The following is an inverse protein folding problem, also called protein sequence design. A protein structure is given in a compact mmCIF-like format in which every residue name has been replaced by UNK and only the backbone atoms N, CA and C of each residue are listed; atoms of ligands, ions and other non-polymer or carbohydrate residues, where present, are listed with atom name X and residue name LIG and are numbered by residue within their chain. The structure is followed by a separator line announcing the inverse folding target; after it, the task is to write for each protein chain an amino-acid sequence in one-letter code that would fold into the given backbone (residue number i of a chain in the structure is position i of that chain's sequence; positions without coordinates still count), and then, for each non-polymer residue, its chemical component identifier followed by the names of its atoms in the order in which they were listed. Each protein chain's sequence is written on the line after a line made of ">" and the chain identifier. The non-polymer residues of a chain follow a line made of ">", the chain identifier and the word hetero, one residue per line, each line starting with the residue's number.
data_IF_498974633235
#
_entry.id   IF_498974633235
#
_cell.length_a   1.000
_cell.length_b   1.000
_cell.length_c   1.000
_cell.angle_alpha   90.00
_cell.angle_beta   90.00
_cell.angle_gamma   90.00
#
_symmetry.space_group_name_H-M   'P 1'
#
loop_
_entity.id
_entity.type
_entity.pdbx_description
1 polymer ?
#
# COMPACT_ATOMS: atom_id res chain seq x y z
N UNK A 1 37.06 0.24 38.97
CA UNK A 1 36.43 1.39 38.54
C UNK A 1 36.24 1.37 37.20
N UNK A 2 37.38 1.73 36.59
CA UNK A 2 37.54 1.73 34.89
C UNK A 2 37.23 0.06 34.11
N UNK A 3 37.92 -0.97 34.82
CA UNK A 3 37.06 -1.74 33.63
C UNK A 3 36.13 -2.71 33.55
N UNK A 4 35.30 -1.49 34.65
CA UNK A 4 34.28 -2.26 34.65
C UNK A 4 32.97 -1.25 33.54
N UNK A 5 33.36 -0.29 33.65
CA UNK A 5 33.03 0.74 32.62
C UNK A 5 33.56 0.55 31.16
N UNK A 6 34.49 0.07 31.40
CA UNK A 6 35.10 -0.33 29.80
C UNK A 6 34.37 -1.46 29.87
N UNK A 7 33.65 -1.96 30.85
CA UNK A 7 32.91 -3.46 29.99
C UNK A 7 31.67 -2.87 29.54
N UNK A 8 30.72 -2.27 30.59
CA UNK A 8 29.98 -1.52 30.13
C UNK A 8 29.81 -0.32 28.91
N UNK A 9 30.33 -0.10 28.69
CA UNK A 9 30.50 1.02 27.32
C UNK A 9 30.95 -0.01 26.29
N UNK A 10 31.73 -0.83 26.59
CA UNK A 10 31.55 -1.75 25.03
C UNK A 10 30.68 -2.83 24.55
N UNK A 11 29.69 -2.82 26.18
CA UNK A 11 28.38 -3.69 25.81
C UNK A 11 27.16 -2.96 25.17
N UNK A 12 27.27 -1.26 25.59
CA UNK A 12 26.67 -0.36 24.82
C UNK A 12 26.61 -0.57 23.68
N UNK A 13 28.18 -0.35 23.13
CA UNK A 13 27.96 0.05 21.87
C UNK A 13 27.50 -1.01 21.07
N UNK A 14 27.76 -2.69 21.50
CA UNK A 14 27.38 -3.48 20.82
C UNK A 14 25.91 -3.67 20.56
N UNK A 15 25.71 -3.10 21.64
CA UNK A 15 23.56 -3.42 21.53
C UNK A 15 23.04 -2.48 20.72
N UNK A 16 23.72 -0.99 20.74
CA UNK A 16 23.15 -0.26 19.96
C UNK A 16 23.64 -0.34 18.36
N UNK A 17 24.48 -1.10 18.15
CA UNK A 17 25.33 -1.60 16.65
C UNK A 17 23.69 -2.63 16.23
N UNK A 18 23.45 -3.41 17.40
CA UNK A 18 22.55 -4.99 16.89
C UNK A 18 21.17 -4.07 16.57
N UNK A 19 20.30 -2.83 17.20
CA UNK A 19 19.20 -2.14 17.37
C UNK A 19 19.30 -1.45 16.21
N UNK A 20 20.20 -0.67 15.60
CA UNK A 20 20.22 -0.02 14.38
C UNK A 20 20.25 -1.21 13.29
N UNK A 21 21.03 -2.22 13.37
CA UNK A 21 20.65 -3.55 12.30
C UNK A 21 19.30 -3.82 12.25
N UNK A 22 19.05 -4.48 13.42
CA UNK A 22 17.27 -5.20 12.94
C UNK A 22 16.64 -3.78 12.65
N UNK A 23 16.60 -2.50 13.05
CA UNK A 23 15.84 -1.61 13.09
C UNK A 23 16.16 -1.87 11.19
N UNK A 24 16.93 -1.18 10.37
CA UNK A 24 17.64 -1.28 9.54
C UNK A 24 16.78 -2.37 8.01
N UNK A 25 16.80 -3.72 8.72
CA UNK A 25 16.36 -4.57 8.21
C UNK A 25 14.83 -4.57 8.32
N UNK A 26 14.63 -4.39 9.13
CA UNK A 26 12.46 -4.24 9.40
C UNK A 26 12.24 -2.97 8.72
N UNK A 27 13.22 -2.09 8.52
CA UNK A 27 12.83 -0.70 7.41
C UNK A 27 12.92 -0.90 6.32
N UNK A 28 13.59 -1.74 5.60
CA UNK A 28 14.39 -2.22 4.38
C UNK A 28 13.20 -3.35 3.58
N UNK A 29 12.80 -4.50 4.52
CA UNK A 29 12.08 -5.46 4.63
C UNK A 29 10.34 -4.86 4.20
N UNK A 30 10.28 -3.68 5.14
CA UNK A 30 8.74 -3.54 5.49
C UNK A 30 8.52 -2.84 4.42
N UNK A 31 9.28 -1.58 3.90
CA UNK A 31 8.90 -1.09 2.88
C UNK A 31 8.73 -1.42 1.61
N UNK A 32 9.88 -2.34 1.29
CA UNK A 32 9.80 -3.37 0.25
C UNK A 32 8.40 -4.18 -0.25
N UNK A 33 7.85 -4.67 1.03
CA UNK A 33 7.08 -5.59 0.89
C UNK A 33 5.56 -4.43 0.71
N UNK A 34 5.55 -3.58 1.38
CA UNK A 34 4.72 -2.40 1.23
C UNK A 34 4.40 -1.85 -0.39
N UNK A 35 5.67 -2.09 -0.57
CA UNK A 35 6.19 -1.62 -2.19
C UNK A 35 4.74 -2.58 -3.01
N UNK A 36 5.63 -3.38 -2.87
CA UNK A 36 4.63 -4.74 -3.77
C UNK A 36 3.46 -5.36 -3.58
N UNK A 37 3.14 -5.02 -2.06
CA UNK A 37 1.63 -5.03 -2.06
C UNK A 37 0.78 -4.08 -2.80
N UNK A 38 1.60 -3.00 -2.80
CA UNK A 38 0.56 -1.78 -3.62
C UNK A 38 0.33 -2.24 -5.09
N UNK A 39 1.40 -3.06 -5.98
CA UNK A 39 1.73 -3.60 -7.08
C UNK A 39 0.63 -4.96 -7.66
N UNK A 40 0.37 -5.43 -6.47
CA UNK A 40 -0.13 -6.50 -6.20
C UNK A 40 -1.98 -5.74 -6.44
N UNK A 41 -2.15 -5.11 -5.92
CA UNK A 41 -3.49 -4.43 -5.59
C UNK A 41 -4.02 -3.91 -6.95
N UNK A 42 -3.03 -2.82 -7.39
CA UNK A 42 -2.99 -2.37 -9.16
C UNK A 42 -3.16 -3.53 -9.87
N UNK A 43 -2.18 -4.94 -9.66
CA UNK A 43 -2.47 -5.91 -10.46
C UNK A 43 -4.20 -6.57 -10.92
N UNK A 44 -4.67 -6.94 -9.59
CA UNK A 44 -5.72 -7.88 -9.35
C UNK A 44 -6.68 -6.71 -9.50
N UNK A 45 -7.05 -5.67 -9.38
CA UNK A 45 -8.14 -4.31 -9.90
C UNK A 45 -7.41 -4.22 -11.73
N UNK A 46 -6.35 -4.00 -12.23
CA UNK A 46 -6.51 -3.98 -13.74
C UNK A 46 -7.03 -5.83 -14.29
N UNK A 47 -6.74 -6.75 -13.69
CA UNK A 47 -7.31 -7.87 -14.28
C UNK A 47 -8.37 -8.30 -13.86
N UNK A 48 -9.12 -7.80 -12.61
CA UNK A 48 -10.24 -8.06 -12.83
C UNK A 48 -11.33 -7.10 -13.29
N UNK A 49 -11.07 -5.66 -13.14
CA UNK A 49 -11.64 -4.33 -14.13
C UNK A 49 -12.02 -4.64 -15.53
N UNK A 50 -10.10 -4.70 -16.28
CA UNK A 50 -10.28 -4.17 -17.45
C UNK A 50 -9.87 -5.82 -18.33
N UNK A 51 -9.12 -7.21 -17.80
CA UNK A 51 -8.89 -7.88 -18.83
C UNK A 51 -9.75 -8.86 -17.92
N UNK A 52 -10.82 -8.83 -17.06
CA UNK A 52 -12.00 -9.58 -16.71
C UNK A 52 -11.45 -11.00 -16.20
N UNK A 53 -10.04 -11.66 -16.39
CA UNK A 53 -9.29 -12.64 -15.89
C UNK A 53 -10.00 -13.67 -14.29
N UNK A 54 -9.92 -12.14 -13.75
CA UNK A 54 -9.91 -12.90 -12.04
C UNK A 54 -11.38 -12.98 -11.84
N UNK A 55 -11.57 -14.46 -11.94
CA UNK A 55 -13.24 -14.53 -11.00
C UNK A 55 -13.31 -14.61 -9.98
N UNK A 56 -12.46 -15.39 -9.16
CA UNK A 56 -12.30 -15.74 -7.71
C UNK A 56 -10.38 -15.93 -7.52
N UNK A 57 -10.18 -15.23 -6.44
CA UNK A 57 -9.07 -14.31 -6.24
C UNK A 57 -8.04 -15.47 -5.12
N UNK A 58 -8.98 -16.42 -4.63
CA UNK A 58 -8.05 -17.62 -3.98
C UNK A 58 -6.92 -18.39 -4.55
N UNK A 59 -7.35 -18.92 -6.03
CA UNK A 59 -6.46 -19.43 -6.80
C UNK A 59 -4.90 -18.48 -6.50
N UNK A 60 -4.94 -17.48 -6.69
CA UNK A 60 -3.50 -16.54 -6.86
C UNK A 60 -3.30 -16.11 -5.47
N UNK A 61 -4.04 -15.98 -4.27
CA UNK A 61 -3.35 -15.72 -3.25
C UNK A 61 -1.80 -16.06 -2.60
N UNK A 62 -1.75 -17.35 -2.58
CA UNK A 62 -0.63 -17.95 -2.03
C UNK A 62 0.83 -17.08 -3.23
N UNK A 63 0.90 -16.77 -4.43
CA UNK A 63 1.17 -16.22 -5.52
C UNK A 63 1.77 -14.80 -4.88
N UNK A 64 0.61 -14.26 -4.44
CA UNK A 64 0.48 -12.76 -4.27
C UNK A 64 1.47 -12.16 -2.40
N UNK A 65 1.00 -13.53 -1.66
CA UNK A 65 1.80 -13.82 -0.67
C UNK A 65 3.40 -13.70 -0.90
N UNK A 66 3.26 -15.19 -1.49
CA UNK A 66 5.23 -14.83 -2.16
C UNK A 66 6.02 -14.29 -2.87
N UNK A 67 4.89 -13.24 -3.79
CA UNK A 67 5.58 -12.14 -4.29
C UNK A 67 5.65 -10.77 -3.43
N UNK A 68 4.65 -10.67 -2.47
CA UNK A 68 5.14 -9.58 -1.70
C UNK A 68 5.29 -9.52 -0.60
N UNK A 69 5.60 -10.81 0.30
CA UNK A 69 6.39 -11.27 1.05
C UNK A 69 7.78 -11.93 1.15
N UNK A 70 8.13 -13.00 0.28
CA UNK A 70 9.30 -13.46 0.13
C UNK A 70 10.36 -12.92 -0.79
N UNK A 71 9.81 -12.18 -1.94
CA UNK A 71 10.87 -11.50 -2.32
C UNK A 71 11.66 -9.99 -1.65
N UNK A 72 10.75 -9.78 -1.03
CA UNK A 72 11.50 -8.22 0.14
C UNK A 72 12.38 -8.93 1.14
N UNK A 73 12.20 -10.54 1.76
CA UNK A 73 12.93 -10.86 2.41
C UNK A 73 13.56 -11.53 1.91
N UNK A 74 13.94 -11.97 0.54
CA UNK A 74 15.08 -12.51 0.21
C UNK A 74 15.90 -11.13 -0.47
N UNK A 75 15.56 -9.74 -0.84
CA UNK A 75 16.65 -8.72 -1.23
C UNK A 75 17.21 -7.88 0.35
N UNK A 76 16.17 -8.22 1.32
CA UNK A 76 16.64 -7.60 2.46
C UNK A 76 17.70 -8.63 3.20
N UNK A 77 18.18 -9.88 3.11
CA UNK A 77 18.70 -10.26 3.44
C UNK A 77 20.26 -9.94 2.97
N UNK A 78 20.19 -9.38 2.34
CA UNK A 78 21.68 -8.77 0.78
C UNK A 78 22.27 -8.09 1.98
N UNK A 79 21.95 -7.11 2.27
CA UNK A 79 22.69 -5.62 3.11
C UNK A 79 23.30 -6.57 4.58
N UNK A 80 22.59 -7.77 5.14
CA UNK A 80 23.12 -8.61 6.26
C UNK A 80 23.73 -8.98 5.62
N UNK A 81 24.20 -10.27 4.36
CA UNK A 81 25.34 -10.85 4.28
C UNK A 81 26.56 -10.12 3.69
N UNK A 82 26.59 -8.70 3.69
CA UNK A 82 27.13 -8.01 2.83
C UNK A 82 27.87 -6.82 4.03
N UNK A 83 27.01 -6.95 5.11
CA UNK A 83 27.86 -6.05 6.73
C UNK A 83 27.24 -4.75 6.06
N UNK A 84 26.10 -4.64 5.50
CA UNK A 84 25.82 -2.96 4.53
C UNK A 84 24.76 -2.71 5.74
N UNK A 85 24.46 -2.56 6.34
CA UNK A 85 23.32 -2.39 7.68
C UNK A 85 24.14 -1.45 8.89
N UNK A 86 23.48 -0.14 8.92
CA UNK A 86 24.25 0.85 9.85
C UNK A 86 23.64 2.29 9.56
N UNK A 87 24.50 2.84 10.48
CA UNK A 87 23.74 4.29 10.49
C UNK A 87 24.19 5.03 8.90
N UNK A 88 22.66 5.92 8.36
CA UNK A 88 22.81 5.96 7.01
C UNK A 88 22.72 7.43 7.38
N UNK A 89 22.51 8.12 8.52
CA UNK A 89 22.45 9.63 8.66
C UNK A 89 21.49 9.64 9.77
N UNK A 90 20.42 10.16 10.15
CA UNK A 90 18.87 10.38 10.48
C UNK A 90 18.64 8.95 10.93
N UNK A 91 18.59 7.64 10.55
CA UNK A 91 17.89 6.72 10.70
C UNK A 91 19.25 5.37 10.63
N UNK A 92 18.50 4.16 11.01
CA UNK A 92 19.57 3.09 10.38
C UNK A 92 19.01 2.56 9.51
N UNK A 93 19.57 2.13 8.07
CA UNK A 93 19.39 1.51 7.02
C UNK A 93 21.22 1.13 6.56
N UNK A 94 20.85 0.78 5.09
CA UNK A 94 22.05 0.64 4.15
C UNK A 94 23.27 2.22 4.21
N UNK A 95 24.23 1.93 4.89
CA UNK A 95 25.48 3.10 5.43
C UNK A 95 26.05 3.14 4.08
N UNK A 96 26.39 4.15 3.82
CA UNK A 96 27.39 4.59 2.87
C UNK A 96 28.47 4.78 3.47
N UNK A 97 29.37 3.62 2.88
CA UNK A 97 30.95 3.81 3.22
C UNK A 97 32.06 4.99 2.23
N UNK A 98 32.94 5.44 2.93
CA UNK A 98 33.32 6.59 2.55
C UNK A 98 34.45 6.25 0.94
N UNK A 99 35.12 4.92 1.68
CA UNK A 99 36.05 3.94 0.60
C UNK A 99 35.07 3.18 -0.81
N UNK A 100 34.13 3.20 -0.51
CA UNK A 100 32.71 2.35 -1.73
C UNK A 100 31.79 3.11 -1.66
N UNK A 101 31.81 4.35 -1.97
CA UNK A 101 30.64 4.83 -1.84
C UNK A 101 29.43 4.68 -3.75
N UNK A 102 30.36 4.54 -4.25
CA UNK A 102 29.41 4.16 -5.32
C UNK A 102 28.86 2.54 -5.10
N UNK A 103 29.28 1.36 -4.57
CA UNK A 103 28.79 0.34 -4.00
C UNK A 103 27.66 0.79 -3.55
N UNK A 104 27.92 1.34 -2.08
CA UNK A 104 26.97 1.45 -1.00
C UNK A 104 25.75 2.50 -2.41
N UNK A 105 25.64 3.45 -2.63
CA UNK A 105 24.85 3.70 -3.35
C UNK A 105 24.18 3.01 -4.60
N UNK A 106 24.80 2.19 -5.75
CA UNK A 106 24.24 0.91 -6.15
C UNK A 106 23.53 0.41 -5.40
N UNK A 107 23.81 -0.30 -4.49
CA UNK A 107 23.25 -1.30 -3.31
C UNK A 107 21.31 -0.07 -2.73
N UNK A 108 21.75 0.94 -2.52
CA UNK A 108 20.76 1.20 -2.32
C UNK A 108 19.36 1.61 -3.21
N UNK A 109 20.48 1.94 -4.47
CA UNK A 109 19.42 2.10 -5.58
C UNK A 109 18.31 0.47 -6.25
N UNK A 110 19.39 -0.34 -5.82
CA UNK A 110 19.09 -1.92 -6.07
C UNK A 110 18.03 -2.32 -5.21
N UNK A 111 18.21 -2.60 -3.93
CA UNK A 111 17.51 -2.35 -2.82
C UNK A 111 15.95 -1.72 -2.49
N UNK A 112 16.28 -0.80 -2.78
CA UNK A 112 14.88 0.00 -2.85
C UNK A 112 14.41 1.09 -4.10
N UNK A 113 15.19 1.72 -4.36
CA UNK A 113 14.68 2.81 -5.06
C UNK A 113 14.48 2.54 -6.68
N UNK A 114 15.45 1.94 -7.53
CA UNK A 114 14.80 0.54 -8.45
C UNK A 114 13.05 -0.17 -8.64
N UNK A 115 13.24 -1.19 -7.65
CA UNK A 115 11.46 -1.64 -7.06
C UNK A 115 10.79 -0.49 -7.42
N UNK A 116 10.88 0.38 -6.49
CA UNK A 116 9.81 1.71 -6.23
C UNK A 116 9.93 2.33 -7.25
N UNK A 117 10.71 2.37 -8.08
CA UNK A 117 10.17 3.27 -9.66
C UNK A 117 9.44 2.29 -10.44
N UNK A 118 9.68 1.50 -10.55
CA UNK A 118 9.25 0.26 -11.25
C UNK A 118 7.69 0.03 -10.76
N UNK A 119 7.62 -0.07 -9.47
CA UNK A 119 6.46 0.35 -8.66
C UNK A 119 5.43 1.11 -9.12
N UNK A 120 6.36 2.46 -9.69
CA UNK A 120 5.42 3.84 -9.61
C UNK A 120 5.14 3.66 -10.89
N UNK A 121 6.04 3.18 -12.26
CA UNK A 121 4.91 3.35 -13.43
C UNK A 121 4.24 2.20 -13.57
N UNK A 122 4.42 1.07 -12.92
CA UNK A 122 3.34 -0.01 -13.46
C UNK A 122 2.17 0.31 -12.54
N UNK A 123 1.88 0.92 -11.71
CA UNK A 123 0.90 1.29 -10.17
C UNK A 123 0.45 2.66 -11.49
N UNK A 124 0.94 3.20 -11.72
CA UNK A 124 0.14 4.84 -12.81
C UNK A 124 -0.21 4.19 -13.94
N UNK A 125 0.34 3.24 -14.62
CA UNK A 125 -0.24 2.55 -15.75
C UNK A 125 -1.50 1.78 -15.81
N UNK A 126 -1.76 0.78 -14.88
CA UNK A 126 -1.96 0.09 -14.25
C UNK A 126 -3.93 0.69 -13.69
N UNK A 127 -3.55 1.85 -12.95
CA UNK A 127 -4.73 2.44 -12.64
C UNK A 127 -5.00 3.77 -13.88
N UNK A 128 -4.41 4.38 -14.27
CA UNK A 128 -5.03 4.87 -15.89
C UNK A 128 -5.91 4.50 -16.48
N UNK A 129 -5.07 2.32 -16.91
CA UNK A 129 -5.92 1.78 -17.68
C UNK A 129 -7.39 1.72 -16.86
N UNK A 130 -7.30 1.57 -15.77
CA UNK A 130 -8.77 0.88 -14.90
C UNK A 130 -9.47 1.80 -15.10
N UNK A 131 -8.89 3.00 -14.71
CA UNK A 131 -10.21 4.95 -14.78
C UNK A 131 -10.19 5.06 -15.62
N UNK A 132 -9.44 4.80 -17.08
CA UNK A 132 -10.11 4.62 -18.89
C UNK A 132 -11.71 3.63 -18.87
N UNK A 133 -11.17 2.49 -18.69
CA UNK A 133 -12.23 1.15 -18.84
C UNK A 133 -13.45 1.81 -18.03
N UNK A 134 -13.27 1.99 -16.83
CA UNK A 134 -14.31 2.43 -15.89
C UNK A 134 -15.09 3.43 -16.36
N UNK A 135 -14.71 4.57 -16.37
CA UNK A 135 -15.17 5.65 -17.42
C UNK A 135 -16.10 5.77 -18.50
N UNK A 136 -15.45 4.86 -19.74
CA UNK A 136 -15.73 4.60 -20.89
C UNK A 136 -16.80 3.83 -20.82
N UNK A 137 -16.89 2.24 -20.38
CA UNK A 137 -17.56 0.95 -20.06
C UNK A 137 -18.53 0.43 -19.13
N UNK A 138 -18.44 1.44 -18.18
CA UNK A 138 -19.10 1.29 -16.92
C UNK A 138 -20.19 1.98 -16.10
N UNK A 139 -21.37 1.72 -16.42
CA UNK A 139 -22.44 2.05 -15.58
C UNK A 139 -22.67 1.20 -14.24
N UNK A 140 -21.46 0.34 -13.70
CA UNK A 140 -22.08 -0.66 -13.11
C UNK A 140 -21.52 0.33 -11.44
N UNK A 141 -22.29 0.25 -10.96
CA UNK A 141 -21.50 0.88 -9.23
C UNK A 141 -21.26 -0.11 -8.58
N UNK A 142 -20.85 -1.15 -8.47
CA UNK A 142 -20.25 -1.77 -7.79
C UNK A 142 -18.68 -1.71 -8.27
N UNK A 143 -18.04 -1.60 -9.85
CA UNK A 143 -16.83 -1.50 -10.05
C UNK A 143 -16.29 -0.14 -9.58
N UNK A 144 -17.00 0.95 -10.15
CA UNK A 144 -16.76 2.21 -9.55
C UNK A 144 -17.14 2.21 -7.98
N UNK A 145 -17.29 2.12 -7.60
CA UNK A 145 -16.93 1.66 -5.88
C UNK A 145 -15.74 0.93 -5.52
N UNK A 146 -15.52 -0.14 -6.33
CA UNK A 146 -14.13 -1.01 -5.94
C UNK A 146 -12.72 0.10 -6.24
N UNK A 147 -13.01 0.65 -7.44
CA UNK A 147 -11.93 1.67 -7.83
C UNK A 147 -11.48 2.60 -6.65
N UNK A 148 -12.72 3.50 -6.52
CA UNK A 148 -12.73 4.35 -5.88
C UNK A 148 -12.47 4.04 -4.22
N UNK A 149 -12.94 2.85 -3.57
CA UNK A 149 -12.04 2.28 -2.28
C UNK A 149 -10.34 1.75 -2.46
N UNK A 150 -10.00 1.13 -3.77
CA UNK A 150 -8.77 1.04 -3.93
C UNK A 150 -7.59 1.61 -4.47
N UNK A 151 -7.78 2.57 -5.33
CA UNK A 151 -6.92 3.82 -6.36
C UNK A 151 -6.43 4.60 -5.05
N UNK A 152 -6.62 4.68 -3.79
CA UNK A 152 -5.97 5.85 -2.81
C UNK A 152 -4.52 4.50 -2.41
N UNK A 153 -4.19 3.41 -2.93
CA UNK A 153 -3.19 2.70 -2.26
C UNK A 153 -2.08 3.23 -2.86
N UNK A 154 -2.20 3.41 -4.49
CA UNK A 154 -0.99 3.47 -5.10
C UNK A 154 -0.99 5.46 -5.08
N UNK A 155 -1.85 6.10 -5.10
CA UNK A 155 -1.57 7.61 -4.87
C UNK A 155 -0.91 7.35 -3.58
N UNK A 156 -1.23 7.02 -2.29
CA UNK A 156 -0.40 7.16 -1.41
C UNK A 156 1.18 7.13 -1.45
N UNK A 157 1.53 5.68 -2.15
CA UNK A 157 2.77 5.13 -2.64
C UNK A 157 3.52 6.46 -2.89
N UNK A 158 2.55 7.01 -3.91
CA UNK A 158 3.55 7.75 -5.34
C UNK A 158 3.50 9.42 -4.59
N UNK A 159 2.61 9.50 -3.90
CA UNK A 159 3.14 11.03 -3.19
C UNK A 159 3.65 10.85 -2.00
N UNK A 160 4.15 10.10 -1.06
CA UNK A 160 4.32 9.72 0.30
C UNK A 160 6.37 9.91 -0.31
N UNK A 161 6.66 9.42 -1.79
CA UNK A 161 8.02 8.29 -1.91
C UNK A 161 8.09 9.93 -3.18
N UNK A 162 7.37 11.12 -3.17
CA UNK A 162 7.74 11.43 -4.46
C UNK A 162 8.93 12.55 -4.02
N UNK A 163 9.04 12.95 -2.48
CA UNK A 163 9.95 13.92 -2.23
C UNK A 163 11.71 12.42 -1.86
N UNK A 164 11.15 11.61 -1.57
CA UNK A 164 12.30 11.33 -1.53
C UNK A 164 13.10 10.37 -2.63
N UNK A 165 12.12 10.29 -4.01
CA UNK A 165 12.61 10.32 -5.35
C UNK A 165 13.53 11.19 -5.86
N UNK A 166 12.84 12.22 -5.59
CA UNK A 166 13.50 13.72 -6.03
C UNK A 166 14.71 13.85 -4.66
N UNK A 167 15.14 13.54 -3.88
CA UNK A 167 15.92 13.55 -2.94
C UNK A 167 17.26 12.57 -3.23
N UNK A 168 16.97 11.79 -3.93
CA UNK A 168 17.50 10.51 -4.39
C UNK A 168 18.14 10.60 -5.58
N UNK A 169 17.40 11.74 -6.73
CA UNK A 169 17.84 12.08 -8.22
C UNK A 169 18.73 12.84 -8.29
N UNK A 170 18.91 14.19 -6.62
CA UNK A 170 19.61 15.34 -6.95
C UNK A 170 21.23 14.77 -6.51
N UNK A 171 20.97 13.90 -5.43
CA UNK A 171 22.12 13.06 -4.38
C UNK A 171 22.75 12.18 -5.55
N UNK A 172 22.36 11.46 -6.61
CA UNK A 172 22.94 10.92 -7.50
C UNK A 172 23.84 12.16 -8.81
N UNK A 173 22.98 13.03 -9.32
CA UNK A 173 23.59 14.55 -9.24
C UNK A 173 24.73 14.86 -8.59
N UNK A 174 25.28 14.59 -7.47
CA UNK A 174 26.25 14.96 -6.38
C UNK A 174 25.92 16.23 -5.93
N UNK A 175 24.29 16.36 -5.51
CA UNK A 175 23.73 17.85 -5.00
C UNK A 175 22.92 17.33 -3.72
N UNK A 176 22.75 18.26 -2.65
CA UNK A 176 22.29 17.00 -1.52
C UNK A 176 21.70 18.67 -0.61
N UNK A 177 20.08 18.66 -1.36
CA UNK A 177 19.31 19.95 -0.13
C UNK A 177 18.51 19.39 0.72
N UNK A 178 19.02 19.72 1.72
CA UNK A 178 18.66 19.66 3.38
C UNK A 178 16.91 19.69 3.57
N UNK A 179 16.73 20.75 2.74
CA UNK A 179 14.85 20.53 2.88
C UNK A 179 14.62 19.10 2.11
N UNK A 180 15.03 18.94 0.65
CA UNK A 180 14.46 17.66 0.67
C UNK A 180 14.77 16.18 1.21
N UNK A 181 15.83 16.26 1.67
CA UNK A 181 15.50 15.30 2.87
C UNK A 181 15.28 15.31 3.99
N UNK A 182 14.55 16.34 4.78
CA UNK A 182 13.71 16.42 5.74
C UNK A 182 12.31 16.15 4.98
N UNK A 183 12.00 16.47 3.62
CA UNK A 183 10.33 16.29 3.74
C UNK A 183 10.38 14.98 3.04
N UNK A 184 11.91 14.31 2.65
CA UNK A 184 11.38 12.79 2.34
C UNK A 184 11.29 12.31 4.01
N UNK A 185 12.20 12.16 4.72
CA UNK A 185 11.73 11.55 5.83
C UNK A 185 10.38 11.54 6.25
N UNK A 186 10.20 12.81 6.58
CA UNK A 186 8.41 13.01 7.45
C UNK A 186 7.26 12.16 6.33
N UNK A 187 7.49 12.60 4.90
CA UNK A 187 6.20 11.78 4.13
C UNK A 187 6.37 10.28 3.60
N UNK A 188 7.96 10.00 4.18
CA UNK A 188 7.90 8.16 3.99
C UNK A 188 7.62 7.66 5.54
N UNK A 189 7.95 8.10 6.79
CA UNK A 189 7.67 8.25 7.80
C UNK A 189 5.90 8.13 8.41
N UNK A 190 5.35 9.11 7.48
CA UNK A 190 4.01 9.17 7.73
C UNK A 190 3.15 7.92 6.78
N UNK A 191 3.80 7.27 5.64
CA UNK A 191 2.87 6.58 4.82
C UNK A 191 2.17 5.79 5.70
N UNK A 192 2.64 4.82 6.63
CA UNK A 192 1.86 3.79 7.47
C UNK A 192 0.42 4.42 8.16
N UNK A 193 0.81 5.98 8.29
CA UNK A 193 -0.20 6.76 9.55
C UNK A 193 -1.00 6.85 8.03
N UNK A 194 -0.95 7.64 7.15
CA UNK A 194 -1.67 7.85 5.93
C UNK A 194 -2.50 6.64 5.07
N UNK A 195 -2.20 5.55 5.15
CA UNK A 195 -2.70 4.50 4.90
C UNK A 195 -3.68 3.70 5.94
N UNK A 196 -3.49 3.68 7.21
CA UNK A 196 -4.16 3.53 8.63
C UNK A 196 -5.32 4.72 8.23
N UNK A 197 -5.38 5.58 7.99
CA UNK A 197 -6.46 6.86 8.16
C UNK A 197 -7.03 6.34 7.19
N UNK A 198 -7.15 6.24 5.62
CA UNK A 198 -7.43 6.17 3.86
C UNK A 198 -8.36 4.87 4.49
N UNK A 199 -7.67 3.89 5.25
CA UNK A 199 -8.38 2.44 5.10
C UNK A 199 -9.06 2.48 6.18
N UNK A 200 -8.57 2.43 7.38
CA UNK A 200 -9.44 2.61 8.78
C UNK A 200 -10.71 3.74 9.08
N UNK A 201 -10.55 4.64 8.63
CA UNK A 201 -11.44 5.70 8.51
C UNK A 201 -12.65 5.19 7.54
N UNK A 202 -12.87 4.16 6.69
CA UNK A 202 -13.93 4.45 5.66
C UNK A 202 -15.08 3.90 6.31
N UNK A 203 -16.13 4.29 6.13
CA UNK A 203 -17.80 3.92 6.69
C UNK A 203 -18.04 2.93 7.29
N UNK A 204 -17.40 2.11 6.59
CA UNK A 204 -17.98 0.48 6.81
C UNK A 204 -16.95 0.54 7.94
N UNK A 205 -15.75 0.77 7.89
CA UNK A 205 -14.92 -0.41 8.96
C UNK A 205 -15.77 0.82 10.39
N UNK A 206 -15.48 2.25 10.20
CA UNK A 206 -16.29 3.09 11.30
C UNK A 206 -17.18 2.25 11.75
N UNK A 207 -18.24 1.47 11.14
CA UNK A 207 -19.45 1.57 11.16
C UNK A 207 -19.47 0.22 12.21
N UNK A 208 -18.43 -0.89 11.83
CA UNK A 208 -17.98 -2.06 12.46
C UNK A 208 -17.36 -2.05 13.37
N UNK A 209 -15.70 -0.74 13.56
CA UNK A 209 -15.77 -0.38 15.08
C UNK A 209 -16.47 -0.17 16.08
N UNK A 210 -17.39 0.56 15.54
CA UNK A 210 -18.62 1.35 16.46
C UNK A 210 -19.45 0.22 17.28
N UNK A 211 -19.66 -0.91 16.05
CA UNK A 211 -20.44 -2.33 16.55
C UNK A 211 -19.89 -2.78 17.80
N UNK A 212 -18.25 -3.32 17.16
CA UNK A 212 -17.92 -3.68 18.15
C UNK A 212 -17.25 -3.12 19.33
N UNK A 213 -17.55 -2.09 19.27
CA UNK A 213 -17.15 -1.14 20.58
C UNK A 213 -18.08 -0.88 21.32
N UNK A 214 -19.46 -0.75 21.12
CA UNK A 214 -20.71 -1.37 21.47
C UNK A 214 -21.20 -2.19 22.26
N UNK A 215 -20.51 -3.39 22.04
CA UNK A 215 -20.63 -5.16 22.45
C UNK A 215 -20.26 -4.77 23.88
N UNK A 216 -19.09 -3.69 23.86
CA UNK A 216 -18.46 -3.73 25.19
C UNK A 216 -19.02 -2.50 26.02
N UNK A 217 -20.07 -1.82 25.93
CA UNK A 217 -20.77 -0.79 26.71
C UNK A 217 -22.02 -1.05 26.22
N UNK A 218 -22.26 -2.41 27.37
CA UNK A 218 -23.78 -3.17 27.61
C UNK A 218 -25.27 -2.08 28.11
N UNK A 219 -24.92 -0.93 28.30
CA UNK A 219 -25.81 -0.08 28.60
C UNK A 219 -26.76 1.25 27.79
N UNK A 220 -26.37 1.10 26.98
CA UNK A 220 -26.73 2.63 25.84
C UNK A 220 -27.49 2.23 24.92
N UNK A 221 -27.72 1.24 24.18
CA UNK A 221 -28.12 1.37 22.91
C UNK A 221 -28.42 -0.24 22.15
N UNK A 222 -29.54 -0.05 22.75
CA UNK A 222 -30.70 -1.25 22.28
C UNK A 222 -31.42 -0.53 20.86
N UNK A 223 -31.72 0.67 21.02
CA UNK A 223 -32.42 0.97 20.00
C UNK A 223 -32.19 1.74 18.74
N UNK A 224 -30.52 2.02 19.00
CA UNK A 224 -30.03 2.36 17.69
C UNK A 224 -29.56 1.43 17.17
N UNK A 225 -29.44 -0.05 17.39
CA UNK A 225 -28.56 -1.08 16.59
C UNK A 225 -29.93 -1.31 15.29
N UNK A 226 -31.06 -1.49 16.22
CA UNK A 226 -32.22 -1.96 15.54
C UNK A 226 -32.65 -1.32 14.49
N UNK A 227 -32.70 0.52 14.21
CA UNK A 227 -33.06 1.15 13.18
C UNK A 227 -31.45 1.33 12.32
N UNK A 228 -30.65 0.76 12.80
CA UNK A 228 -29.48 1.09 11.74
C UNK A 228 -29.38 -0.35 10.77
N UNK A 229 -29.62 -1.20 11.14
CA UNK A 229 -29.78 -2.76 10.63
C UNK A 229 -30.60 -2.64 9.58
N UNK A 230 -32.17 -2.09 10.40
CA UNK A 230 -33.35 -1.91 9.43
C UNK A 230 -32.82 -1.23 8.23
N UNK A 231 -32.27 0.11 8.07
CA UNK A 231 -31.72 1.32 7.67
C UNK A 231 -31.06 0.65 6.13
N UNK A 232 -30.44 -0.69 6.60
CA UNK A 232 -28.84 -0.97 6.12
C UNK A 232 -29.64 -1.89 5.20
N UNK A 233 -30.57 -2.85 5.58
CA UNK A 233 -31.36 -4.23 5.06
C UNK A 233 -31.94 -3.08 4.03
N UNK A 234 -32.92 -2.22 4.55
CA UNK A 234 -33.51 -1.21 3.56
C UNK A 234 -32.49 -0.83 2.00
N UNK A 235 -31.72 -0.04 2.52
CA UNK A 235 -30.64 0.42 1.73
C UNK A 235 -29.93 -1.10 0.89
N UNK A 236 -29.96 -2.50 1.01
CA UNK A 236 -29.69 -3.01 0.34
C UNK A 236 -30.21 -3.60 -0.37
N UNK A 237 -31.63 -3.44 -0.17
CA UNK A 237 -32.96 -4.45 -0.93
C UNK A 237 -32.92 -3.40 -1.76
N UNK A 238 -33.27 -2.11 -1.53
CA UNK A 238 -33.48 -0.79 -2.85
C UNK A 238 -32.45 -0.71 -4.07
N UNK A 239 -31.23 -1.27 -3.72
CA UNK A 239 -29.65 -1.06 -4.18
C UNK A 239 -30.52 -2.47 -5.12
N UNK A 240 -31.02 -3.65 -4.69
CA UNK A 240 -30.60 -4.84 -5.34
C UNK A 240 -31.93 -4.87 -6.14
N UNK A 241 -32.71 -3.93 -5.72
CA UNK A 241 -34.58 -4.06 -7.29
C UNK A 241 -34.00 -2.55 -8.03
N UNK A 242 -33.26 -1.61 -7.63
CA UNK A 242 -33.16 -0.60 -8.75
C UNK A 242 -31.72 -1.55 -9.67
N UNK A 243 -31.21 -2.68 -9.46
CA UNK A 243 -30.30 -3.31 -10.18
C UNK A 243 -30.99 -4.34 -11.01
N UNK A 244 -31.79 -5.46 -10.48
CA UNK A 244 -33.24 -6.02 -11.23
C UNK A 244 -34.03 -5.03 -12.19
N UNK A 245 -33.99 -3.95 -12.02
CA UNK A 245 -35.17 -3.38 -12.87
C UNK A 245 -33.90 -2.97 -13.96
N UNK A 246 -32.81 -1.97 -13.89
CA UNK A 246 -31.75 -1.97 -14.82
C UNK A 246 -32.08 -3.20 -16.00
N UNK A 247 -31.52 -4.23 -15.36
CA UNK A 247 -31.68 -5.45 -16.05
C UNK A 247 -32.41 -6.08 -17.15
N UNK A 248 -33.37 -5.58 -16.30
CA UNK A 248 -34.69 -5.87 -16.90
C UNK A 248 -35.20 -4.99 -18.01
N UNK A 249 -34.74 -3.74 -18.07
CA UNK A 249 -35.13 -2.49 -18.59
C UNK A 249 -34.23 -2.91 -20.19
N UNK A 250 -32.91 -3.19 -19.80
CA UNK A 250 -32.14 -3.65 -20.73
C UNK A 250 -32.56 -4.85 -21.90
N UNK A 251 -32.85 -5.77 -20.82
CA UNK A 251 -33.80 -7.11 -21.59
C UNK A 251 -34.76 -6.67 -22.46
N UNK A 252 -35.54 -5.72 -22.10
CA UNK A 252 -36.56 -5.01 -23.05
C UNK A 252 -36.03 -4.69 -24.10
N UNK A 253 -35.46 -3.48 -23.98
CA UNK A 253 -34.74 -2.84 -25.10
C UNK A 253 -34.01 -3.39 -26.14
N UNK A 254 -33.30 -4.81 -26.07
CA UNK A 254 -32.90 -5.98 -26.60
C UNK A 254 -33.61 -6.15 -27.72
N UNK A 255 -34.72 -6.50 -27.02
CA UNK A 255 -36.47 -7.10 -27.40
C UNK A 255 -36.72 -6.29 -28.45
N UNK A 256 -37.32 -5.47 -28.26
CA UNK A 256 -37.85 -4.34 -28.81
C UNK A 256 -36.64 -3.78 -30.40
N UNK A 257 -35.35 -3.86 -29.87
CA UNK A 257 -34.31 -3.46 -31.24
C UNK A 257 -34.36 -4.80 -31.90
N UNK A 258 -34.61 -6.17 -31.61
CA UNK A 258 -34.66 -7.25 -32.20
C UNK A 258 -35.90 -7.69 -33.09
N UNK A 259 -37.47 -6.75 -32.71
CA UNK A 259 -38.81 -6.63 -33.39
C UNK A 259 -38.54 -5.34 -34.51
N UNK A 260 -37.70 -4.51 -34.50
CA UNK A 260 -37.72 -3.69 -34.88
C UNK A 260 -36.51 -3.64 -36.27
N UNK A 261 -36.26 -4.55 -36.81
CA UNK A 261 -35.52 -5.36 -37.81
C UNK A 261 -36.06 -6.41 -38.66
N UNK A 262 -37.44 -6.95 -38.07
CA UNK A 262 -37.79 -7.87 -38.49
C UNK A 262 -39.05 -7.06 -39.57
#
# INVERSE_FOLDING_TARGET
>A
MTQQQDSDDNLQETEDKMVCKVQAFLINYGELSSILWTTVIAWVLYQKIVIQRIQNYNQYEMKMFFYAYLIPMFFSFIPIMTEDYGNAGAWCWIRIRENQKWRSQILRLFEFYLPLWIAFIYNGISMYKVYKFVKQRTQDRKEHNLVNKLKFYPLILIFCWSMGTIDRIFNFAGQSYFTFHIFHILLAGLQGFINAMVYGLTKKVRKEIRISLQKYCSFCIKKDILTLKDKYEEEQNESEQNQQAIELAAEKQKQMQKFSIE
#
